data_IF_289455375664
#
_entry.id   IF_289455375664
#
_cell.length_a   1.000
_cell.length_b   1.000
_cell.length_c   1.000
_cell.angle_alpha   90.00
_cell.angle_beta   90.00
_cell.angle_gamma   90.00
#
_symmetry.space_group_name_H-M   'P 1'
#
loop_
_entity.id
_entity.type
_entity.pdbx_description
1 polymer ?
#
# COMPACT_ATOMS: atom_id res chain seq x y z
N UNK A 1 26.29 13.17 33.07
CA UNK A 1 25.57 12.24 33.36
C UNK A 1 24.37 12.71 33.10
N UNK A 2 23.83 11.34 31.81
CA UNK A 2 22.36 11.52 31.26
C UNK A 2 20.49 11.73 32.02
N UNK A 3 20.20 12.45 31.31
CA UNK A 3 18.67 12.38 31.69
C UNK A 3 18.04 13.06 30.26
N UNK A 4 17.83 12.23 29.52
CA UNK A 4 17.02 13.02 28.00
C UNK A 4 15.76 12.05 28.39
N UNK A 5 14.58 13.16 28.69
CA UNK A 5 12.75 13.04 28.88
C UNK A 5 12.36 12.56 27.52
N UNK A 6 11.84 11.06 28.12
CA UNK A 6 11.04 10.29 26.66
C UNK A 6 9.97 11.32 26.11
N UNK A 7 9.76 11.63 24.75
CA UNK A 7 9.21 12.37 24.03
C UNK A 7 7.89 10.98 23.82
N UNK A 8 7.02 10.89 24.29
CA UNK A 8 5.83 10.23 23.97
C UNK A 8 5.52 10.13 22.96
N UNK A 9 5.82 9.51 21.83
CA UNK A 9 5.12 9.38 20.28
C UNK A 9 4.05 9.17 20.63
N UNK A 10 2.89 10.36 20.92
CA UNK A 10 1.30 9.63 20.56
C UNK A 10 0.86 9.65 18.83
N UNK A 11 1.26 7.96 18.67
CA UNK A 11 0.76 7.82 17.13
C UNK A 11 -0.75 8.17 16.85
N UNK A 12 -1.13 8.72 15.55
CA UNK A 12 -2.40 8.94 15.29
C UNK A 12 -3.15 8.04 15.19
N UNK A 13 -4.33 8.30 16.53
CA UNK A 13 -5.52 7.82 16.19
C UNK A 13 -6.02 7.41 15.34
N UNK A 14 -5.86 6.01 14.34
CA UNK A 14 -6.51 5.54 13.20
C UNK A 14 -7.95 6.10 13.25
N UNK A 15 -8.11 7.60 13.00
CA UNK A 15 -9.63 7.80 12.21
C UNK A 15 -10.20 6.82 11.42
N UNK A 16 -11.18 5.83 11.56
CA UNK A 16 -11.54 5.49 10.50
C UNK A 16 -12.54 5.81 9.44
N UNK A 17 -11.69 5.78 8.36
CA UNK A 17 -12.02 7.28 7.34
C UNK A 17 -12.46 5.93 6.35
N UNK A 18 -13.60 5.73 6.17
CA UNK A 18 -14.24 5.20 5.12
C UNK A 18 -13.71 4.81 4.28
N UNK A 19 -12.80 4.17 4.01
CA UNK A 19 -12.12 4.99 1.85
C UNK A 19 -12.69 3.91 1.19
N UNK A 20 -12.95 4.07 -0.37
CA UNK A 20 -12.94 3.93 -1.58
C UNK A 20 -11.62 4.39 -1.97
N UNK A 21 -11.33 3.58 -2.89
CA UNK A 21 -9.91 4.25 -4.27
C UNK A 21 -10.89 5.38 -4.94
N UNK A 22 -10.55 6.72 -5.07
CA UNK A 22 -10.64 7.63 -5.60
C UNK A 22 -10.68 6.78 -7.49
N UNK A 23 -11.31 6.76 -8.24
CA UNK A 23 -11.87 6.49 -9.52
C UNK A 23 -10.36 7.31 -10.63
N UNK A 24 -10.11 8.35 -10.08
CA UNK A 24 -8.85 9.44 -10.57
C UNK A 24 -7.66 8.96 -10.19
N UNK A 25 -6.60 8.59 -11.49
CA UNK A 25 -5.26 7.28 -10.93
C UNK A 25 -5.47 6.48 -10.31
N UNK A 26 -6.65 5.69 -9.97
CA UNK A 26 -6.38 4.13 -9.82
C UNK A 26 -6.51 3.78 -11.46
N UNK A 27 -6.03 2.53 -11.42
CA UNK A 27 -6.03 1.47 -12.48
C UNK A 27 -7.32 0.34 -12.26
N UNK A 28 -7.73 -0.57 -13.34
CA UNK A 28 -7.99 -1.46 -13.41
C UNK A 28 -7.39 -2.44 -13.39
N UNK A 29 -7.87 -3.64 -13.27
CA UNK A 29 -7.47 -5.00 -13.31
C UNK A 29 -8.36 -6.13 -13.02
N UNK A 30 -8.13 -7.27 -13.63
CA UNK A 30 -9.37 -8.29 -13.60
C UNK A 30 -8.47 -9.50 -12.95
N UNK A 31 -8.39 -10.12 -11.99
CA UNK A 31 -7.95 -11.14 -11.57
C UNK A 31 -8.53 -12.49 -11.28
N UNK A 32 -8.50 -13.84 -11.88
CA UNK A 32 -9.22 -14.59 -11.47
C UNK A 32 -10.77 -14.49 -11.38
N UNK A 33 -11.34 -13.72 -12.30
CA UNK A 33 -12.36 -13.32 -12.27
C UNK A 33 -13.08 -12.09 -11.70
N UNK A 34 -12.24 -11.38 -11.21
CA UNK A 34 -13.22 -9.99 -10.25
C UNK A 34 -12.37 -9.25 -10.63
N UNK A 35 -13.02 -8.25 -10.98
CA UNK A 35 -12.46 -6.66 -11.16
C UNK A 35 -12.12 -6.32 -9.61
N UNK A 36 -10.68 -5.46 -9.43
CA UNK A 36 -10.29 -4.66 -9.13
C UNK A 36 -9.73 -3.46 -9.26
N UNK A 37 -9.52 -2.29 -8.80
CA UNK A 37 -8.94 -1.07 -8.90
C UNK A 37 -7.72 -1.07 -7.74
N UNK A 38 -6.74 -0.80 -8.29
CA UNK A 38 -5.15 -0.54 -7.04
C UNK A 38 -4.64 0.64 -7.72
N UNK A 39 -4.27 1.42 -6.86
CA UNK A 39 -3.47 3.12 -7.29
C UNK A 39 -2.19 2.92 -6.04
N UNK A 40 -1.30 3.15 -6.81
CA UNK A 40 -0.47 3.87 -5.96
C UNK A 40 -0.39 5.61 -5.88
N UNK A 41 0.19 6.08 -5.11
CA UNK A 41 -0.01 7.33 -4.40
C UNK A 41 0.52 8.49 -5.39
N UNK A 42 0.13 9.82 -5.28
CA UNK A 42 1.33 10.20 -6.45
C UNK A 42 2.55 10.78 -5.71
N UNK A 43 2.40 11.73 -4.68
CA UNK A 43 3.49 11.94 -4.11
C UNK A 43 3.55 11.26 -2.35
N UNK A 44 4.70 10.97 -2.97
CA UNK A 44 5.51 9.79 -1.30
C UNK A 44 5.60 10.37 -0.28
N UNK A 45 5.36 9.55 0.77
CA UNK A 45 4.81 9.81 2.42
C UNK A 45 7.07 10.86 2.64
N UNK A 46 6.89 11.12 3.39
CA UNK A 46 8.32 11.53 3.90
C UNK A 46 9.62 10.53 4.19
N UNK A 47 9.22 9.49 4.69
CA UNK A 47 10.00 8.14 4.57
C UNK A 47 10.32 7.43 3.20
N UNK A 48 9.29 7.65 2.93
CA UNK A 48 9.13 6.84 1.17
C UNK A 48 10.13 7.83 0.24
N UNK A 49 10.21 9.48 0.45
CA UNK A 49 10.82 10.30 -0.16
C UNK A 49 12.24 9.62 0.23
N UNK A 50 12.83 9.77 1.48
CA UNK A 50 13.96 9.29 1.67
C UNK A 50 14.44 8.07 1.78
N UNK A 51 13.43 7.00 1.08
CA UNK A 51 13.59 5.91 0.47
C UNK A 51 14.02 4.74 2.17
N UNK A 52 13.59 5.41 3.18
CA UNK A 52 13.20 4.52 4.33
C UNK A 52 12.51 3.45 4.67
N UNK A 53 11.78 3.54 3.69
CA UNK A 53 10.42 2.55 3.73
C UNK A 53 10.28 2.13 2.01
N UNK A 54 9.76 1.33 2.02
CA UNK A 54 9.17 1.09 0.55
C UNK A 54 8.31 1.46 0.05
N UNK A 55 7.64 1.68 -1.24
CA UNK A 55 6.50 2.11 -1.98
C UNK A 55 5.50 0.82 -1.64
N UNK A 56 4.39 1.59 -1.42
CA UNK A 56 3.02 0.65 -1.05
C UNK A 56 1.90 1.64 -1.88
N UNK A 57 1.19 0.34 -2.38
CA UNK A 57 0.09 0.47 -3.16
C UNK A 57 -1.37 -0.32 -2.47
N UNK A 58 -2.50 0.48 -2.86
CA UNK A 58 -3.93 -0.14 -2.71
C UNK A 58 -4.33 -0.81 -3.74
N UNK A 59 -5.27 -1.58 -3.14
CA UNK A 59 -6.04 -2.55 -4.12
C UNK A 59 -7.46 -2.74 -3.11
N UNK A 60 -8.60 -2.50 -4.25
CA UNK A 60 -10.15 -2.64 -3.83
C UNK A 60 -11.05 -3.88 -4.61
N UNK A 61 -12.03 -4.20 -4.69
CA UNK A 61 -13.13 -4.60 -5.40
C UNK A 61 -13.28 -3.69 -6.09
N UNK A 62 -13.32 -3.23 -7.35
CA UNK A 62 -14.10 -2.81 -8.41
C UNK A 62 -15.68 -2.46 -8.29
N UNK A 63 -16.32 -3.74 -7.81
CA UNK A 63 -17.51 -3.91 -8.18
C UNK A 63 -18.38 -3.84 -6.77
N UNK A 64 -19.11 -3.17 -6.72
CA UNK A 64 -19.80 -3.18 -5.63
C UNK A 64 -20.87 -1.82 -4.72
N UNK A 65 -21.66 -1.70 -4.68
CA UNK A 65 -22.09 -0.52 -4.22
C UNK A 65 -21.59 0.05 -2.55
N UNK A 66 -20.88 -1.29 -1.78
CA UNK A 66 -20.03 -0.74 -0.49
C UNK A 66 -18.83 -0.81 -0.41
N UNK A 67 -17.30 0.03 -0.19
CA UNK A 67 -16.65 -0.50 -0.63
C UNK A 67 -16.13 -1.77 0.49
N UNK A 68 -15.39 -2.93 0.15
CA UNK A 68 -15.02 -3.52 0.81
C UNK A 68 -13.87 -3.51 1.99
N UNK A 69 -13.05 -4.40 1.80
CA UNK A 69 -11.87 -4.67 2.83
C UNK A 69 -10.57 -3.87 1.38
N UNK A 70 -10.07 -2.85 2.01
CA UNK A 70 -8.77 -2.32 1.55
C UNK A 70 -7.92 -3.55 1.51
N UNK A 71 -6.68 -3.31 0.57
CA UNK A 71 -5.95 -4.40 0.66
C UNK A 71 -4.62 -3.33 0.25
N UNK A 72 -3.15 -3.19 1.50
CA UNK A 72 -2.12 -2.73 1.32
C UNK A 72 -0.71 -3.59 1.38
N UNK A 73 -0.46 -2.98 -0.03
CA UNK A 73 0.64 -4.46 -0.30
C UNK A 73 1.68 -2.93 0.00
N UNK A 74 2.99 -3.39 0.71
CA UNK A 74 4.04 -3.09 0.91
C UNK A 74 5.09 -3.84 -0.32
N UNK A 75 5.51 -2.77 -0.94
CA UNK A 75 6.50 -4.07 -2.18
C UNK A 75 8.03 -3.74 -1.95
N UNK A 76 8.82 -3.90 -2.72
CA UNK A 76 9.96 -4.12 -2.61
C UNK A 76 10.81 -2.84 -3.57
N UNK A 77 10.10 -2.37 -3.72
CA UNK A 77 10.11 -1.31 -4.74
C UNK A 77 10.45 0.45 -4.01
N UNK A 78 11.63 1.36 -4.20
CA UNK A 78 11.27 2.69 -4.22
C UNK A 78 10.60 3.15 -4.52
N UNK A 79 9.85 4.74 -4.54
CA UNK A 79 8.98 5.49 -4.68
C UNK A 79 9.77 5.89 -6.06
N UNK A 80 8.61 6.36 -6.84
CA UNK A 80 9.39 6.72 -8.17
C UNK A 80 9.58 8.09 -8.07
N UNK A 81 8.95 8.82 -6.97
CA UNK A 81 8.99 10.08 -6.79
C UNK A 81 10.00 10.70 -5.68
N UNK A 82 10.42 9.69 -5.14
CA UNK A 82 11.50 9.76 -4.56
C UNK A 82 12.49 11.02 -4.62
N UNK A 83 13.38 11.65 -3.52
CA UNK A 83 13.94 12.51 -3.19
C UNK A 83 15.21 12.77 -3.33
N UNK A 84 15.64 11.14 -3.62
CA UNK A 84 17.12 11.08 -3.43
C UNK A 84 17.98 10.74 -4.30
N UNK A 85 16.50 10.37 -5.48
CA UNK A 85 17.35 9.87 -6.65
C UNK A 85 17.79 7.75 -6.80
N UNK A 86 17.15 7.44 -5.86
CA UNK A 86 16.91 6.20 -6.05
C UNK A 86 16.22 5.54 -7.14
N UNK A 87 16.81 4.24 -7.64
CA UNK A 87 16.49 3.63 -8.73
C UNK A 87 14.94 2.87 -8.34
N UNK A 88 14.04 3.18 -9.25
CA UNK A 88 12.35 2.57 -9.34
C UNK A 88 11.77 1.77 -9.74
N UNK A 89 11.95 0.55 -9.60
CA UNK A 89 11.05 -0.21 -10.59
C UNK A 89 9.46 0.13 -10.82
N UNK A 90 8.77 0.18 -11.91
CA UNK A 90 7.42 0.41 -11.58
C UNK A 90 6.71 -0.64 -11.10
N UNK A 91 5.61 -0.51 -10.26
CA UNK A 91 4.75 -1.81 -10.45
C UNK A 91 3.90 -2.30 -11.55
N UNK A 92 3.75 -2.76 -12.10
CA UNK A 92 2.95 -3.56 -13.04
C UNK A 92 1.87 -4.46 -12.91
N UNK A 93 1.04 -4.59 -13.66
CA UNK A 93 -0.52 -5.21 -13.49
C UNK A 93 -0.22 -6.75 -12.86
N UNK A 94 1.21 -7.30 -13.52
CA UNK A 94 1.49 -8.84 -13.12
C UNK A 94 2.11 -8.83 -11.70
N UNK A 95 2.42 -7.44 -11.35
CA UNK A 95 2.83 -7.30 -9.74
C UNK A 95 1.34 -7.69 -8.69
N UNK A 96 0.61 -7.00 -9.05
CA UNK A 96 -0.91 -6.60 -8.64
C UNK A 96 -1.57 -7.70 -8.78
N UNK A 97 -1.43 -8.63 -9.73
CA UNK A 97 -2.19 -9.84 -9.65
C UNK A 97 -1.49 -10.81 -8.68
N UNK A 98 -0.35 -11.21 -9.01
CA UNK A 98 0.21 -11.66 -7.64
C UNK A 98 -0.02 -11.16 -6.60
N UNK A 99 -0.24 -10.24 -5.80
CA UNK A 99 0.00 -9.66 -4.98
C UNK A 99 -1.70 -9.89 -4.68
N UNK A 100 -2.47 -9.84 -5.33
CA UNK A 100 -3.74 -10.09 -4.92
C UNK A 100 -4.29 -11.59 -4.87
N UNK A 101 -3.85 -12.63 -5.49
CA UNK A 101 -3.74 -13.92 -5.15
C UNK A 101 -3.18 -14.73 -3.73
N UNK A 102 -2.03 -13.69 -3.76
CA UNK A 102 -0.99 -14.09 -2.11
C UNK A 102 -2.31 -13.71 -0.92
N UNK A 103 -2.93 -12.59 -1.01
CA UNK A 103 -3.87 -12.34 -0.21
C UNK A 103 -4.71 -13.09 -0.26
N UNK A 104 -5.52 -13.39 -1.19
CA UNK A 104 -6.82 -14.01 -1.20
C UNK A 104 -6.57 -15.11 -0.52
N UNK A 105 -5.35 -15.85 -0.44
CA UNK A 105 -4.30 -17.27 -0.07
C UNK A 105 -4.41 -16.84 1.37
N UNK A 106 -3.79 -15.87 1.91
CA UNK A 106 -3.92 -15.27 2.86
C UNK A 106 -5.55 -14.86 4.16
N UNK A 107 -6.65 -15.13 3.28
CA UNK A 107 -7.52 -15.12 4.12
C UNK A 107 -7.50 -13.67 3.88
N UNK A 108 -7.68 -12.54 2.44
CA UNK A 108 -8.27 -10.93 2.06
C UNK A 108 -9.36 -11.54 1.55
N UNK A 109 -10.22 -11.17 2.12
CA UNK A 109 -11.59 -11.11 2.08
C UNK A 109 -12.27 -9.32 0.75
N UNK A 110 -12.58 -9.37 0.09
CA UNK A 110 -11.98 -8.20 -0.98
C UNK A 110 -13.43 -6.95 -0.92
N UNK A 111 -14.37 -8.22 -0.24
CA UNK A 111 -16.16 -7.48 -0.60
C UNK A 111 -16.59 -7.68 0.89
N UNK A 112 -16.16 -8.41 1.75
CA UNK A 112 -16.88 -8.09 3.27
C UNK A 112 -15.94 -6.67 3.79
N UNK A 113 -16.68 -6.15 4.72
CA UNK A 113 -16.42 -4.65 5.29
C UNK A 113 -15.63 -4.57 6.17
N UNK A 114 -14.25 -4.40 6.90
CA UNK A 114 -13.84 -4.43 7.61
C UNK A 114 -11.77 -3.38 7.74
N UNK A 115 -11.12 -3.67 8.64
CA UNK A 115 -10.01 -2.99 8.55
C UNK A 115 -9.48 -3.40 7.37
N UNK A 116 -8.08 -2.68 7.01
CA UNK A 116 -6.95 -2.66 5.48
C UNK A 116 -6.32 -3.92 5.95
N UNK A 117 -6.61 -4.99 5.12
CA UNK A 117 -5.46 -6.08 5.01
C UNK A 117 -4.34 -5.74 4.70
N UNK A 118 -3.46 -6.02 6.00
CA UNK A 118 -1.86 -5.50 5.11
C UNK A 118 -1.20 -7.10 4.42
N UNK A 119 -0.42 -6.83 3.18
CA UNK A 119 0.41 -7.52 3.22
C UNK A 119 1.83 -6.79 2.53
N UNK A 120 2.87 -7.63 3.25
CA UNK A 120 4.18 -7.64 3.10
C UNK A 120 4.90 -8.26 2.29
N UNK A 121 5.56 -7.39 0.95
CA UNK A 121 6.31 -8.22 -0.61
C UNK A 121 7.44 -7.43 -0.31
N UNK A 122 7.61 -6.59 0.89
CA UNK A 122 9.23 -5.72 0.80
C UNK A 122 10.42 -6.57 0.99
N UNK A 123 10.69 -7.62 0.73
CA UNK A 123 11.81 -8.58 0.53
C UNK A 123 12.63 -8.14 -0.37
N UNK A 124 13.84 -7.73 0.08
CA UNK A 124 15.11 -7.36 -1.28
C UNK A 124 14.94 -5.80 -1.31
N UNK A 125 14.14 -5.07 -0.44
CA UNK A 125 14.00 -3.38 -0.22
C UNK A 125 15.56 -3.45 0.42
N UNK A 126 16.73 -2.32 -0.49
CA UNK A 126 17.72 -1.51 0.36
C UNK A 126 17.21 -0.38 0.69
N UNK A 127 16.76 0.07 1.79
CA UNK A 127 16.80 1.38 2.86
C UNK A 127 18.05 2.15 2.33
N UNK A 128 17.94 3.69 1.82
CA UNK A 128 18.78 4.46 1.46
C UNK A 128 18.91 5.07 3.20
N UNK A 129 20.73 5.18 3.71
CA UNK A 129 21.39 6.10 4.60
C UNK A 129 21.59 7.31 4.17
#
# INVERSE_FOLDING_TARGET
MLRASAATHQSPTAQEAKTALNKKGSRRITVDGIEYRWRIRRKPSYMQGLCWTPLTYAVEAASGSQPGTTLIVTSGQAHPSNWVGAEAVPIRPAHVAASIREARDRGWEPTKAGSPFQLDRSAGFIAQQ
#
